data_IF_146374739693
#
_entry.id   IF_146374739693
#
_cell.length_a   1.000
_cell.length_b   1.000
_cell.length_c   1.000
_cell.angle_alpha   90.00
_cell.angle_beta   90.00
_cell.angle_gamma   90.00
#
_symmetry.space_group_name_H-M   'P 1'
#
loop_
_entity.id
_entity.type
_entity.pdbx_description
1 polymer ?
#
# COMPACT_ATOMS: atom_id res chain seq x y z
N UNK A 1 2.22 25.28 -12.28
CA UNK A 1 1.07 24.49 -12.15
C UNK A 1 2.22 22.93 -12.32
N UNK A 2 2.19 22.62 -11.11
CA UNK A 2 3.75 21.81 -10.83
C UNK A 2 2.80 20.32 -11.00
N UNK A 3 3.40 19.35 -11.48
CA UNK A 3 3.85 18.13 -12.23
C UNK A 3 3.33 16.67 -11.54
N UNK A 4 1.90 16.65 -11.23
CA UNK A 4 1.52 15.64 -10.91
C UNK A 4 1.85 14.40 -11.25
N UNK A 5 2.99 13.81 -12.10
CA UNK A 5 3.57 12.93 -13.02
C UNK A 5 4.30 12.00 -12.66
N UNK A 6 4.15 12.07 -11.39
CA UNK A 6 5.29 10.93 -10.78
C UNK A 6 4.70 10.29 -9.88
N UNK A 7 3.77 10.31 -9.55
CA UNK A 7 2.71 8.85 -8.66
C UNK A 7 2.07 7.86 -9.13
N UNK A 8 1.73 7.89 -10.48
CA UNK A 8 1.04 7.14 -11.24
C UNK A 8 1.58 5.37 -11.68
N UNK A 9 2.94 5.21 -10.94
CA UNK A 9 3.16 4.19 -11.56
C UNK A 9 3.79 3.31 -10.22
N UNK A 10 3.45 3.50 -8.94
CA UNK A 10 3.59 2.71 -7.81
C UNK A 10 3.12 3.19 -6.83
N UNK A 11 2.31 1.76 -6.16
CA UNK A 11 1.28 2.26 -5.04
C UNK A 11 2.46 2.45 -4.02
N UNK A 12 2.19 3.34 -2.82
CA UNK A 12 2.64 3.82 -1.89
C UNK A 12 1.98 3.12 -0.74
N UNK A 13 2.08 2.63 0.57
CA UNK A 13 2.28 2.18 1.41
C UNK A 13 3.01 2.72 2.30
N UNK A 14 1.98 2.92 3.82
CA UNK A 14 2.28 3.42 5.12
C UNK A 14 2.04 2.43 6.13
N UNK A 15 2.78 2.28 6.76
CA UNK A 15 2.85 1.24 8.22
C UNK A 15 2.82 2.57 9.50
N UNK A 16 2.39 2.58 10.22
CA UNK A 16 2.59 3.48 11.67
C UNK A 16 1.95 2.53 12.90
N UNK A 17 2.68 3.69 13.89
CA UNK A 17 1.55 2.93 15.28
C UNK A 17 0.95 3.54 15.78
N UNK A 18 -0.08 3.75 15.82
CA UNK A 18 -1.21 4.94 16.77
C UNK A 18 -2.11 4.60 18.01
N UNK A 19 -1.67 4.69 18.76
CA UNK A 19 -2.12 4.66 20.49
C UNK A 19 -2.00 3.38 20.18
N UNK A 20 -0.99 2.77 20.62
CA UNK A 20 -0.28 1.19 20.65
C UNK A 20 -0.92 0.29 19.46
N UNK A 21 -1.37 1.07 18.31
CA UNK A 21 -2.13 -0.42 17.40
C UNK A 21 -0.99 -0.02 15.66
N UNK A 22 -1.33 -1.36 15.07
CA UNK A 22 -0.42 -0.78 14.15
C UNK A 22 -1.78 -0.57 12.99
N UNK A 23 -1.70 0.79 12.12
CA UNK A 23 -2.32 1.18 11.07
C UNK A 23 -1.39 1.39 9.99
N UNK A 24 -2.68 0.71 8.83
CA UNK A 24 -1.69 0.74 7.65
C UNK A 24 -2.45 1.50 6.68
N UNK A 25 -1.72 2.31 6.06
CA UNK A 25 -2.86 3.79 5.39
C UNK A 25 -1.87 3.18 3.30
N UNK A 26 -3.10 3.68 2.66
CA UNK A 26 -2.65 3.60 1.21
C UNK A 26 -2.57 5.11 0.72
N UNK A 27 -1.56 5.28 -0.58
CA UNK A 27 -1.78 6.61 -1.01
C UNK A 27 -2.64 6.83 -1.83
N UNK A 28 -3.81 7.73 -1.74
CA UNK A 28 -5.19 7.99 -2.77
C UNK A 28 -4.80 9.14 -3.51
N UNK A 29 -5.62 10.32 -4.28
CA UNK A 29 -5.55 11.05 -4.86
C UNK A 29 -5.24 12.35 -3.89
N UNK A 30 -6.26 12.40 -2.57
CA UNK A 30 -6.50 13.07 -1.90
C UNK A 30 -5.22 13.19 -0.77
N UNK A 31 -4.56 11.96 -0.48
CA UNK A 31 -3.67 12.18 0.66
C UNK A 31 -3.64 10.32 0.97
N UNK A 32 -3.73 9.96 2.53
CA UNK A 32 -3.37 8.45 2.84
C UNK A 32 -4.85 8.36 3.22
N UNK A 33 -5.27 7.29 2.86
CA UNK A 33 -6.20 6.29 3.97
C UNK A 33 -6.06 5.19 4.58
N UNK A 34 -6.39 5.19 5.52
CA UNK A 34 -6.49 4.11 6.54
C UNK A 34 -7.20 2.84 6.10
N UNK A 35 -6.56 1.95 6.40
CA UNK A 35 -6.51 0.21 6.00
C UNK A 35 -6.56 -0.49 7.20
N UNK A 36 -6.88 -1.61 7.06
CA UNK A 36 -6.83 -2.80 7.54
C UNK A 36 -5.79 -3.58 7.35
N UNK A 37 -4.96 -4.51 8.23
CA UNK A 37 -4.25 -5.47 8.12
C UNK A 37 -4.71 -6.72 7.00
N UNK A 38 -5.89 -7.37 6.52
CA UNK A 38 -6.32 -8.23 6.23
C UNK A 38 -5.80 -7.56 4.85
N UNK A 39 -6.57 -6.17 4.44
CA UNK A 39 -6.72 -5.48 3.26
C UNK A 39 -5.23 -5.58 2.68
N UNK A 40 -4.16 -5.37 3.31
CA UNK A 40 -2.84 -5.29 2.40
C UNK A 40 -2.34 -6.55 2.82
N UNK A 41 -2.41 -7.54 3.16
CA UNK A 41 -2.26 -8.61 3.43
C UNK A 41 -2.61 -9.21 1.48
N UNK A 42 -4.10 -9.39 1.26
CA UNK A 42 -4.55 -9.70 0.04
C UNK A 42 -4.08 -9.00 -1.14
N UNK A 43 -3.86 -7.40 -0.49
CA UNK A 43 -2.67 -6.76 -1.52
C UNK A 43 -1.49 -7.02 -2.29
N UNK A 44 -0.52 -7.64 -1.09
CA UNK A 44 0.74 -8.08 -1.41
C UNK A 44 0.75 -9.34 -2.21
N UNK A 45 -0.39 -10.22 -1.32
CA UNK A 45 -0.35 -11.47 -2.29
C UNK A 45 -0.88 -11.61 -3.77
N UNK A 46 -1.77 -10.70 -4.26
CA UNK A 46 -2.47 -10.38 -5.37
C UNK A 46 -1.43 -9.96 -6.32
N UNK A 47 -0.65 -8.65 -5.67
CA UNK A 47 0.55 -8.49 -6.66
C UNK A 47 1.64 -8.96 -6.88
N UNK A 48 1.95 -10.04 -5.67
CA UNK A 48 3.08 -10.90 -6.11
C UNK A 48 2.74 -11.84 -7.24
N UNK A 49 1.56 -12.46 -7.04
CA UNK A 49 0.67 -13.53 -8.01
C UNK A 49 0.88 -12.85 -9.43
N UNK A 50 0.36 -11.76 -9.29
CA UNK A 50 0.32 -10.93 -10.90
C UNK A 50 2.04 -10.84 -11.37
N UNK A 51 3.01 -10.35 -10.65
CA UNK A 51 4.51 -10.14 -11.21
C UNK A 51 5.09 -11.57 -10.92
N UNK A 52 4.34 -12.75 -10.87
CA UNK A 52 5.35 -13.60 -10.66
C UNK A 52 6.61 -13.74 -9.90
N UNK A 53 6.47 -13.75 -8.63
CA UNK A 53 7.55 -13.13 -7.60
C UNK A 53 6.98 -14.53 -6.63
N UNK A 54 6.89 -15.52 -7.03
CA UNK A 54 6.63 -17.00 -6.11
C UNK A 54 7.68 -16.54 -4.91
N UNK A 55 6.67 -15.82 -3.60
CA UNK A 55 7.16 -15.93 -2.65
C UNK A 55 7.80 -17.59 -2.14
N UNK A 56 8.75 -17.81 -2.02
CA UNK A 56 9.44 -19.61 -1.88
C UNK A 56 9.37 -19.26 -0.22
N UNK A 57 8.17 -19.90 0.08
CA UNK A 57 8.00 -20.81 1.92
C UNK A 57 9.21 -21.17 1.65
#
# INVERSE_FOLDING_TARGET
>A
MSRLSNLACRTQVRASIRDGRFVYEIKVPNGYQETNYQFMRWLVDDFNSKNGLRTRQ
#
